data_IF_040902868509
#
_entry.id   IF_040902868509
#
_cell.length_a   1.000
_cell.length_b   1.000
_cell.length_c   1.000
_cell.angle_alpha   90.00
_cell.angle_beta   90.00
_cell.angle_gamma   90.00
#
_symmetry.space_group_name_H-M   'P 1'
#
loop_
_entity.id
_entity.type
_entity.pdbx_description
1 polymer ?
#
# COMPACT_ATOMS: atom_id res chain seq x y z
N UNK A 1 -25.92 -6.26 3.47
CA UNK A 1 -25.01 -6.82 2.91
C UNK A 1 -24.12 -6.65 1.93
N UNK A 2 -22.52 -6.83 2.39
CA UNK A 2 -21.44 -6.37 2.13
C UNK A 2 -21.28 -7.25 0.66
N UNK A 3 -20.90 -6.30 -0.70
CA UNK A 3 -21.08 -6.53 -1.75
C UNK A 3 -19.19 -6.07 -1.89
N UNK A 4 -18.15 -6.72 -1.73
CA UNK A 4 -17.02 -6.97 -2.00
C UNK A 4 -16.71 -7.40 -3.70
N UNK A 5 -16.86 -6.21 -4.58
CA UNK A 5 -16.77 -6.66 -5.95
C UNK A 5 -15.13 -6.81 -5.90
N UNK A 6 -14.47 -8.38 -6.07
CA UNK A 6 -13.34 -7.83 -6.16
C UNK A 6 -13.34 -8.35 -8.20
N UNK A 7 -12.71 -7.39 -8.83
CA UNK A 7 -12.34 -8.02 -10.39
C UNK A 7 -11.48 -8.06 -10.92
N UNK A 8 -11.01 -8.93 -10.71
CA UNK A 8 -9.62 -9.70 -11.15
C UNK A 8 -9.87 -9.78 -12.64
N UNK A 9 -8.62 -9.17 -12.78
CA UNK A 9 -8.02 -8.48 -13.86
C UNK A 9 -7.26 -9.41 -14.44
N UNK A 10 -6.59 -10.96 -14.69
CA UNK A 10 -5.85 -11.59 -15.00
C UNK A 10 -6.57 -12.95 -14.81
N UNK A 11 -6.24 -14.24 -15.65
CA UNK A 11 -6.29 -15.52 -15.55
C UNK A 11 -5.04 -15.96 -14.81
N UNK A 12 -4.87 -16.40 -14.01
CA UNK A 12 -3.99 -17.26 -13.36
C UNK A 12 -2.81 -17.98 -13.31
N UNK A 13 -1.52 -17.87 -12.93
CA UNK A 13 -0.46 -17.94 -13.41
C UNK A 13 -0.56 -19.83 -13.93
N UNK A 14 0.32 -20.32 -15.09
CA UNK A 14 0.53 -21.14 -15.33
C UNK A 14 2.23 -21.66 -14.95
N UNK A 15 2.64 -22.98 -14.25
CA UNK A 15 3.78 -22.82 -13.77
C UNK A 15 5.34 -22.90 -14.25
N UNK A 16 5.54 -21.94 -15.32
CA UNK A 16 6.57 -21.78 -16.21
C UNK A 16 6.49 -20.49 -17.09
N UNK A 17 5.83 -19.53 -16.78
CA UNK A 17 5.91 -18.60 -17.66
C UNK A 17 7.21 -16.90 -16.89
N UNK A 18 7.73 -16.85 -17.73
CA UNK A 18 8.71 -15.75 -18.11
C UNK A 18 8.10 -14.36 -16.50
N UNK A 19 9.27 -14.27 -15.76
CA UNK A 19 9.14 -13.50 -14.39
C UNK A 19 8.37 -11.81 -14.80
N UNK A 20 7.52 -11.70 -15.47
CA UNK A 20 6.79 -10.22 -15.86
C UNK A 20 5.54 -10.70 -15.21
N UNK A 21 5.02 -10.74 -14.03
CA UNK A 21 3.06 -10.12 -14.34
C UNK A 21 2.89 -9.28 -13.57
N UNK A 22 2.10 -8.70 -14.41
CA UNK A 22 1.19 -7.52 -14.23
C UNK A 22 -0.13 -7.42 -13.88
N UNK A 23 -0.67 -8.00 -12.61
CA UNK A 23 -2.26 -8.41 -12.11
C UNK A 23 -2.27 -6.97 -11.98
N UNK A 24 -3.84 -6.78 -12.14
CA UNK A 24 -4.78 -5.35 -11.94
C UNK A 24 -5.67 -5.78 -10.94
N UNK A 25 -5.46 -5.17 -9.70
CA UNK A 25 -6.69 -5.75 -8.86
C UNK A 25 -7.25 -4.49 -8.43
N UNK A 26 -8.84 -4.69 -8.67
CA UNK A 26 -9.60 -3.35 -7.77
C UNK A 26 -10.70 -4.16 -6.67
N UNK A 27 -10.63 -3.49 -5.70
CA UNK A 27 -11.47 -3.97 -4.40
C UNK A 27 -12.14 -2.68 -4.48
N UNK A 28 -13.61 -2.53 -3.84
CA UNK A 28 -14.70 -1.57 -3.70
C UNK A 28 -15.12 -2.36 -2.52
N UNK A 29 -15.02 -1.49 -1.17
CA UNK A 29 -16.21 -2.23 0.02
C UNK A 29 -16.66 -0.80 -0.01
N UNK A 30 -17.89 -1.02 1.22
CA UNK A 30 -18.75 0.16 1.39
C UNK A 30 -19.51 -0.76 2.35
N UNK A 31 -19.50 0.37 3.98
CA UNK A 31 -20.41 0.05 5.12
C UNK A 31 -20.17 -1.01 5.55
N UNK A 32 -18.26 -0.67 6.44
CA UNK A 32 -18.06 -1.56 6.82
C UNK A 32 -17.29 -3.27 6.83
N UNK A 33 -16.97 -3.15 5.63
CA UNK A 33 -16.92 -4.52 4.63
C UNK A 33 -14.89 -4.45 5.22
N UNK A 34 -14.47 -5.40 5.42
CA UNK A 34 -13.24 -6.36 5.54
C UNK A 34 -12.21 -6.97 4.48
N UNK A 35 -12.20 -6.77 3.30
CA UNK A 35 -11.35 -7.67 2.73
C UNK A 35 -10.12 -7.42 2.84
N UNK A 36 -9.76 -8.76 3.05
CA UNK A 36 -7.92 -9.01 2.93
C UNK A 36 -7.42 -9.28 1.78
N UNK A 37 -6.16 -8.88 1.89
CA UNK A 37 -5.85 -9.55 0.16
C UNK A 37 -3.60 -9.61 0.29
N UNK A 38 -3.33 -10.58 0.04
CA UNK A 38 -2.25 -10.80 0.24
C UNK A 38 -1.19 -11.14 -1.40
N UNK A 39 -0.71 -10.55 -1.61
CA UNK A 39 0.11 -10.87 -2.69
C UNK A 39 1.62 -11.23 -2.54
N UNK A 40 2.26 -11.94 -3.25
CA UNK A 40 3.71 -12.12 -3.66
C UNK A 40 4.20 -12.25 -5.23
N UNK A 41 4.69 -11.15 -4.77
CA UNK A 41 5.99 -10.90 -6.55
C UNK A 41 7.24 -11.52 -6.28
N UNK A 42 8.02 -11.39 -7.63
CA UNK A 42 9.16 -12.28 -8.04
C UNK A 42 9.73 -11.27 -9.14
N UNK A 43 10.97 -10.83 -8.67
CA UNK A 43 12.10 -10.69 -10.31
C UNK A 43 11.12 -9.73 -11.35
N UNK A 44 11.17 -8.80 -10.93
CA UNK A 44 10.19 -7.75 -12.00
C UNK A 44 9.02 -7.16 -12.12
N UNK A 45 8.19 -8.28 -11.27
CA UNK A 45 6.76 -8.29 -11.42
C UNK A 45 6.31 -6.81 -10.94
N UNK A 46 5.23 -6.23 -11.16
CA UNK A 46 4.41 -5.34 -11.39
C UNK A 46 3.03 -4.80 -11.08
N UNK A 47 2.18 -5.63 -9.78
CA UNK A 47 1.20 -5.57 -9.36
C UNK A 47 0.81 -4.43 -9.29
N UNK A 48 -0.45 -3.88 -9.91
CA UNK A 48 -1.30 -2.69 -9.70
C UNK A 48 -2.21 -2.74 -8.64
N UNK A 49 -2.56 -2.08 -7.79
CA UNK A 49 -3.83 -2.68 -7.00
C UNK A 49 -4.30 -1.35 -6.40
N UNK A 50 -5.89 -1.09 -6.53
CA UNK A 50 -6.85 -0.01 -6.24
C UNK A 50 -7.78 -0.72 -5.65
N UNK A 51 -7.76 0.30 -4.39
CA UNK A 51 -8.56 0.00 -3.21
C UNK A 51 -9.39 0.89 -2.87
N UNK A 52 -10.85 1.06 -3.02
CA UNK A 52 -11.84 2.38 -2.86
C UNK A 52 -12.48 2.03 -1.40
N UNK A 53 -12.90 2.61 -0.17
CA UNK A 53 -13.55 2.10 0.92
C UNK A 53 -14.41 3.28 0.63
N UNK A 54 -15.76 2.92 1.74
CA UNK A 54 -16.25 4.32 2.21
C UNK A 54 -17.21 4.38 3.27
N UNK A 55 -17.26 5.00 4.11
CA UNK A 55 -18.36 4.64 5.47
C UNK A 55 -17.89 3.45 6.34
N UNK A 56 -16.42 3.40 6.98
CA UNK A 56 -15.85 2.57 8.08
C UNK A 56 -15.48 1.58 7.65
N UNK A 57 -15.16 1.37 6.14
CA UNK A 57 -14.77 -0.02 5.28
C UNK A 57 -12.97 -0.04 6.20
N UNK A 58 -12.86 -1.77 6.78
CA UNK A 58 -11.59 -1.78 7.09
C UNK A 58 -10.53 -3.06 5.93
N UNK A 59 -10.21 -2.44 4.79
CA UNK A 59 -9.48 -3.38 3.99
C UNK A 59 -7.76 -3.86 4.87
N UNK A 60 -7.59 -5.02 4.50
CA UNK A 60 -6.19 -4.78 5.00
C UNK A 60 -5.38 -5.89 3.66
N UNK A 61 -4.08 -5.11 3.35
CA UNK A 61 -3.25 -5.51 2.32
C UNK A 61 -2.15 -6.00 2.88
N UNK A 62 -1.68 -7.21 2.10
CA UNK A 62 -0.11 -7.89 2.37
C UNK A 62 0.49 -8.23 1.62
N UNK A 63 1.96 -7.41 0.69
CA UNK A 63 2.26 -7.22 -0.28
C UNK A 63 3.63 -7.71 -0.08
N UNK A 64 4.47 -8.75 -0.60
CA UNK A 64 5.92 -9.13 -0.09
C UNK A 64 6.58 -9.00 -1.85
N UNK A 65 7.46 -8.52 -2.04
CA UNK A 65 8.42 -7.95 -3.23
C UNK A 65 9.50 -8.92 -2.68
N UNK A 66 10.49 -9.14 -4.03
CA UNK A 66 11.89 -9.62 -4.17
C UNK A 66 12.53 -9.62 -5.57
N UNK A 67 13.63 -8.97 -5.71
CA UNK A 67 14.37 -8.86 -7.35
C UNK A 67 13.88 -8.14 -7.79
N UNK A 68 13.53 -6.99 -7.46
CA UNK A 68 13.58 -5.62 -8.77
C UNK A 68 11.84 -5.51 -8.93
N UNK A 69 11.22 -6.13 -7.66
CA UNK A 69 9.42 -5.75 -7.96
C UNK A 69 9.39 -4.40 -7.96
N UNK A 70 8.24 -3.89 -8.46
CA UNK A 70 7.58 -2.33 -8.68
C UNK A 70 5.97 -2.63 -8.41
N UNK A 71 5.61 -2.50 -7.07
CA UNK A 71 4.17 -2.61 -7.14
C UNK A 71 3.92 -0.93 -6.86
N UNK A 72 2.80 -0.63 -7.63
CA UNK A 72 1.96 0.36 -7.51
C UNK A 72 0.72 -0.05 -6.57
N UNK A 73 0.39 1.29 -5.30
CA UNK A 73 -0.64 0.80 -4.71
C UNK A 73 -1.60 2.23 -4.69
N UNK A 74 -2.85 2.11 -4.58
CA UNK A 74 -3.69 3.60 -4.37
C UNK A 74 -4.71 3.07 -3.93
N UNK A 75 -5.12 3.73 -2.47
CA UNK A 75 -6.43 3.79 -1.45
C UNK A 75 -6.87 4.76 -1.74
N UNK A 76 -7.95 5.06 -1.72
CA UNK A 76 -9.10 6.23 -1.41
C UNK A 76 -10.36 5.52 -0.16
N UNK A 77 -10.39 6.57 0.70
CA UNK A 77 -11.39 6.61 1.97
C UNK A 77 -11.75 7.58 1.65
N UNK A 78 -13.06 7.42 2.52
CA UNK A 78 -13.97 8.63 3.13
C UNK A 78 -15.17 7.73 4.60
N UNK A 79 -15.35 8.76 5.02
CA UNK A 79 -16.21 8.90 6.33
C UNK A 79 -15.79 7.43 7.54
N UNK A 80 -14.26 7.89 7.94
CA UNK A 80 -13.79 7.13 9.02
C UNK A 80 -13.09 5.39 8.53
N UNK A 81 -13.24 5.00 7.28
CA UNK A 81 -12.26 4.44 6.87
C UNK A 81 -11.12 3.87 7.75
N UNK A 82 -10.35 2.63 7.63
CA UNK A 82 -9.30 2.16 8.26
C UNK A 82 -8.67 1.12 7.15
N UNK A 83 -7.93 1.62 6.80
CA UNK A 83 -6.94 0.92 5.74
C UNK A 83 -5.44 0.70 6.18
N UNK A 84 -5.38 -1.11 6.33
CA UNK A 84 -3.95 -1.90 7.00
C UNK A 84 -3.39 -1.60 6.06
N UNK A 85 -2.31 -1.53 5.58
CA UNK A 85 -1.19 -1.75 4.61
C UNK A 85 0.08 -2.05 4.85
N UNK A 86 0.71 -3.25 4.86
CA UNK A 86 1.93 -3.98 4.62
C UNK A 86 2.87 -4.11 3.64
N UNK A 87 3.97 -3.45 3.32
CA UNK A 87 4.98 -3.69 2.41
C UNK A 87 6.29 -4.11 2.66
N UNK A 88 6.70 -5.06 2.19
CA UNK A 88 7.74 -5.95 2.45
C UNK A 88 8.61 -5.91 1.42
N UNK A 89 9.77 -5.36 0.78
CA UNK A 89 10.45 -5.53 0.03
C UNK A 89 12.13 -6.18 -0.42
N UNK A 90 12.68 -6.80 -0.58
CA UNK A 90 14.36 -7.01 -0.57
C UNK A 90 15.05 -7.03 -2.38
N UNK A 91 16.09 -6.56 -2.43
CA UNK A 91 16.83 -6.78 -3.49
C UNK A 91 16.27 -5.19 -4.49
N UNK A 92 16.36 -4.58 -4.35
CA UNK A 92 16.50 -3.11 -5.15
C UNK A 92 14.52 -3.31 -5.40
N UNK A 93 13.78 -3.67 -4.42
CA UNK A 93 12.51 -3.14 -5.23
C UNK A 93 11.78 -2.11 -5.28
N UNK A 94 10.87 -1.51 -5.62
CA UNK A 94 10.01 0.06 -6.22
C UNK A 94 8.79 -0.07 -5.57
N UNK A 95 8.42 0.26 -4.32
CA UNK A 95 6.86 0.55 -3.42
C UNK A 95 6.43 1.82 -4.32
N UNK A 96 5.27 2.51 -5.06
CA UNK A 96 4.79 3.23 -5.41
C UNK A 96 3.80 3.30 -4.38
N UNK A 97 3.34 4.25 -3.86
CA UNK A 97 1.90 4.06 -2.47
C UNK A 97 1.67 5.54 -2.91
N UNK A 98 0.04 5.56 -3.45
CA UNK A 98 -0.68 6.86 -3.31
C UNK A 98 -2.17 6.54 -2.48
N UNK A 99 -2.02 7.41 -1.17
CA UNK A 99 -3.56 7.05 -0.70
C UNK A 99 -3.87 8.80 -0.54
N UNK A 100 -5.18 8.68 -0.48
CA UNK A 100 -6.40 9.82 -0.72
C UNK A 100 -7.18 9.20 0.40
N UNK A 101 -7.25 10.18 1.30
CA UNK A 101 -8.60 10.12 2.87
C UNK A 101 -9.24 11.34 2.68
N UNK A 102 -10.47 11.32 3.42
CA UNK A 102 -11.33 12.69 3.54
C UNK A 102 -12.35 11.87 4.81
N UNK A 103 -12.71 13.30 5.75
CA UNK A 103 -13.57 13.32 6.62
C UNK A 103 -13.24 11.71 8.33
N UNK A 104 -11.79 11.92 7.68
CA UNK A 104 -11.66 11.40 9.64
C UNK A 104 -10.77 9.82 8.75
N UNK A 105 -10.51 9.65 8.14
CA UNK A 105 -9.90 8.12 7.47
C UNK A 105 -8.38 7.97 8.45
N UNK A 106 -8.33 7.20 8.16
CA UNK A 106 -7.25 6.44 9.77
C UNK A 106 -6.43 5.40 9.04
N UNK A 107 -5.76 5.52 7.57
CA UNK A 107 -4.74 4.43 7.37
C UNK A 107 -3.68 4.25 7.85
N UNK A 108 -3.09 3.02 8.18
CA UNK A 108 -2.08 2.52 8.94
C UNK A 108 -1.05 1.87 7.76
N UNK A 109 0.57 2.91 7.47
CA UNK A 109 0.57 2.00 6.50
C UNK A 109 2.43 1.29 6.67
N UNK A 110 2.62 0.39 6.75
CA UNK A 110 4.06 -0.42 7.30
C UNK A 110 4.52 -0.66 6.08
N UNK A 111 6.39 -0.18 5.66
CA UNK A 111 6.67 -0.17 4.47
C UNK A 111 8.20 -1.04 5.63
N UNK A 112 8.81 -2.17 4.69
CA UNK A 112 9.62 -2.48 5.35
C UNK A 112 10.51 -2.95 3.71
N UNK A 113 12.04 -2.53 4.15
CA UNK A 113 12.94 -2.43 2.53
C UNK A 113 14.22 -3.32 3.30
N UNK A 114 14.83 -3.84 2.32
CA UNK A 114 15.92 -3.96 2.54
C UNK A 114 17.11 -4.22 0.99
N UNK A 115 18.10 -4.03 0.72
CA UNK A 115 19.23 -4.29 -0.01
C UNK A 115 19.04 -3.36 -1.00
N UNK A 116 18.53 -2.00 -0.54
CA UNK A 116 18.69 -1.23 -1.80
C UNK A 116 16.99 -0.63 -2.44
N UNK A 117 15.92 -1.19 -1.33
CA UNK A 117 14.53 -0.69 -1.80
C UNK A 117 14.21 0.74 -1.52
N UNK A 118 13.15 1.11 -2.74
CA UNK A 118 13.16 2.50 -2.80
C UNK A 118 11.23 2.26 -2.14
N UNK A 119 10.85 2.91 -1.41
CA UNK A 119 8.91 3.18 -1.38
C UNK A 119 9.04 4.73 -1.52
N UNK A 120 8.16 4.87 -2.76
CA UNK A 120 7.34 6.62 -2.63
C UNK A 120 6.39 6.67 -2.67
N UNK A 121 5.50 7.54 -1.32
CA UNK A 121 4.59 7.27 -0.88
C UNK A 121 3.81 9.06 -0.77
N UNK A 122 3.06 8.78 -1.63
CA UNK A 122 2.24 10.17 -1.33
C UNK A 122 0.79 10.10 -0.97
N UNK A 123 0.66 11.15 0.54
CA UNK A 123 -0.53 11.08 0.61
C UNK A 123 -1.04 12.40 1.35
N UNK A 124 -2.59 12.52 0.81
CA UNK A 124 -3.44 13.58 0.81
C UNK A 124 -4.75 13.23 1.64
N UNK A 125 -4.77 14.14 2.67
CA UNK A 125 -5.95 13.86 3.47
C UNK A 125 -6.52 15.73 3.60
N UNK A 126 -8.17 15.48 4.12
CA UNK A 126 -8.64 16.54 4.48
C UNK A 126 -9.99 15.72 5.65
N UNK A 127 -10.32 16.93 6.60
CA UNK A 127 -11.41 16.58 7.46
C UNK A 127 -10.82 15.52 8.59
N UNK A 128 -10.24 15.82 9.35
CA UNK A 128 -9.30 15.34 10.20
C UNK A 128 -8.86 13.84 10.27
N UNK A 129 -8.03 13.34 8.71
CA UNK A 129 -7.85 12.64 9.01
C UNK A 129 -6.23 12.31 9.04
N UNK A 130 -6.00 10.86 9.65
CA UNK A 130 -4.97 10.16 11.10
C UNK A 130 -4.08 9.12 10.40
N UNK A 131 -3.34 9.39 9.37
CA UNK A 131 -2.56 8.16 8.62
C UNK A 131 -1.26 8.04 9.85
N UNK A 132 -1.10 6.74 10.05
CA UNK A 132 -0.08 6.51 10.98
C UNK A 132 0.93 5.92 9.61
N UNK A 133 2.56 5.88 10.02
CA UNK A 133 3.31 5.92 8.94
C UNK A 133 4.43 5.21 9.95
N UNK A 134 4.82 3.83 9.03
CA UNK A 134 6.20 3.67 9.81
C UNK A 134 7.25 2.63 8.71
N UNK A 135 8.06 3.17 8.85
CA UNK A 135 9.21 3.08 7.45
C UNK A 135 10.36 2.27 8.24
N UNK A 136 10.95 1.16 7.78
CA UNK A 136 11.84 0.52 7.80
C UNK A 136 12.93 -0.05 6.96
N UNK A 137 14.15 0.06 7.26
CA UNK A 137 14.60 0.01 6.25
C UNK A 137 16.61 -0.09 6.52
N UNK A 138 17.22 -0.98 5.69
CA UNK A 138 18.45 -1.08 5.86
C UNK A 138 19.00 -1.20 4.38
N UNK A 139 20.41 -1.50 3.93
CA UNK A 139 21.21 -2.10 3.27
C UNK A 139 20.97 -0.79 2.15
N UNK A 140 20.98 0.37 2.13
CA UNK A 140 20.95 1.66 1.04
C UNK A 140 19.57 2.07 0.68
N UNK A 141 18.39 1.76 1.76
CA UNK A 141 16.86 2.09 1.10
C UNK A 141 16.96 3.25 1.24
N UNK A 142 15.70 3.70 0.58
CA UNK A 142 15.43 5.00 0.13
C UNK A 142 14.02 5.20 0.51
N UNK A 143 13.75 5.83 1.38
CA UNK A 143 11.90 6.84 1.27
C UNK A 143 11.98 7.76 1.06
N UNK A 144 10.73 8.22 -0.02
CA UNK A 144 10.12 9.61 -0.50
C UNK A 144 8.54 10.10 0.13
N UNK A 145 8.54 10.75 0.89
CA UNK A 145 7.45 10.89 1.56
C UNK A 145 6.98 12.61 0.81
N UNK A 146 5.47 12.70 1.15
CA UNK A 146 4.70 13.81 0.76
C UNK A 146 3.57 13.88 1.24
N UNK A 147 3.64 14.68 2.14
CA UNK A 147 2.26 14.60 2.83
C UNK A 147 1.20 16.43 2.60
N UNK A 148 0.17 15.73 2.52
CA UNK A 148 -0.53 17.17 2.43
C UNK A 148 -1.93 16.67 2.86
N UNK A 149 -2.18 17.93 3.63
CA UNK A 149 -3.78 17.67 4.35
C UNK A 149 -3.93 19.35 4.77
N UNK A 150 -5.35 19.03 5.28
CA UNK A 150 -6.40 20.36 5.61
C UNK A 150 -7.15 20.26 6.74
N UNK A 151 -8.00 20.94 7.58
CA UNK A 151 -8.82 20.60 8.16
C UNK A 151 -8.55 19.68 9.47
N UNK A 152 -7.72 19.79 10.44
CA UNK A 152 -7.70 18.87 11.33
C UNK A 152 -6.81 18.12 11.44
N UNK A 153 -6.48 17.62 10.26
CA UNK A 153 -5.06 16.20 9.98
C UNK A 153 -3.64 16.28 10.65
N UNK A 154 -3.80 14.52 10.64
CA UNK A 154 -2.41 14.36 11.95
C UNK A 154 -2.18 13.13 11.59
N UNK A 155 -1.00 13.63 10.83
CA UNK A 155 0.00 12.32 10.45
C UNK A 155 0.70 11.87 11.55
N UNK A 156 0.81 10.85 11.80
CA UNK A 156 1.78 10.52 12.40
C UNK A 156 3.32 9.53 11.74
N UNK A 157 4.65 9.35 11.90
CA UNK A 157 5.86 9.28 11.17
C UNK A 157 6.66 8.26 12.02
N UNK A 158 6.95 7.74 11.42
CA UNK A 158 7.94 6.51 12.47
C UNK A 158 8.84 6.01 11.29
N UNK A 159 9.96 6.29 11.10
CA UNK A 159 11.03 5.94 10.51
C UNK A 159 12.04 5.58 11.51
N UNK A 160 12.84 4.43 10.92
CA UNK A 160 13.58 3.41 11.48
C UNK A 160 14.85 2.40 10.49
N UNK A 161 15.66 3.81 10.39
CA UNK A 161 17.11 2.72 9.58
C UNK A 161 18.21 2.32 10.20
N UNK A 162 18.45 0.89 9.73
CA UNK A 162 20.01 0.33 10.23
C UNK A 162 21.07 0.52 8.69
N UNK A 163 21.55 2.06 9.14
CA UNK A 163 22.43 2.21 7.61
C UNK A 163 23.66 1.72 8.04
N UNK A 164 24.77 1.48 6.93
CA UNK A 164 25.73 0.84 7.57
C UNK A 164 26.33 1.40 8.73
N UNK A 165 27.39 0.97 8.74
CA UNK A 165 28.64 1.72 10.04
C UNK A 165 29.81 1.74 8.97
#
# INVERSE_FOLDING_TARGET
MAHNKITDGAEGPRPWDDHRHRPELRLQGSGGDRPELRLQGSGGDRPELRLQGSGGDRPELRLQGSGGDRPELRLQGSGGDRHELRLQGSGGDRHELRLQGSGGDRPELRLQGSGGDRHELRLQGSGGDRPELRLQGSGGDRHELRLQGSGGDRPELRLQGSGPA
#
